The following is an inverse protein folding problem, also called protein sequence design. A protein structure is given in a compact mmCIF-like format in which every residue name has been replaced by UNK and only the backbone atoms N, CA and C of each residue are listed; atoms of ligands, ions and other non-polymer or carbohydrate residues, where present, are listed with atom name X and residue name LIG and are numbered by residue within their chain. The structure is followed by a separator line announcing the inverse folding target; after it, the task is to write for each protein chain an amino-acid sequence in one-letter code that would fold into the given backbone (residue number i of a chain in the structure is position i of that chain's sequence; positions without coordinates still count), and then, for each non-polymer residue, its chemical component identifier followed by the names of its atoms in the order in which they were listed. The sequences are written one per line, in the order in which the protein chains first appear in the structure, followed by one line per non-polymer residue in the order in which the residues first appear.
data_IF_063798651022
#
_entry.id   IF_063798651022
#
_cell.length_a   1.000
_cell.length_b   1.000
_cell.length_c   1.000
_cell.angle_alpha   90.00
_cell.angle_beta   90.00
_cell.angle_gamma   90.00
#
_symmetry.space_group_name_H-M   'P 1'
#
loop_
_entity.id
_entity.type
_entity.pdbx_description
1 polymer ?
#
# COMPACT_ATOMS: atom_id res chain seq x y z
N UNK A 1 2.69 -38.58 -4.57
CA UNK A 1 3.05 -37.28 -4.66
C UNK A 1 2.00 -36.48 -3.81
N UNK A 2 2.55 -35.78 -2.84
CA UNK A 2 1.53 -34.75 -2.53
C UNK A 2 0.70 -33.84 -3.33
N UNK A 3 -0.37 -33.65 -3.42
CA UNK A 3 -0.72 -32.39 -4.14
C UNK A 3 -0.45 -30.91 -3.91
N UNK A 4 -0.37 -30.44 -4.52
CA UNK A 4 0.39 -28.93 -4.64
C UNK A 4 -0.66 -28.01 -4.63
N UNK A 5 -1.26 -27.05 -3.55
CA UNK A 5 -2.12 -26.44 -3.62
C UNK A 5 -1.99 -25.17 -3.60
N UNK A 6 -2.56 -23.99 -4.38
CA UNK A 6 -2.54 -22.90 -5.14
C UNK A 6 -4.34 -22.44 -3.79
N UNK A 7 -3.31 -21.33 -3.63
CA UNK A 7 -4.53 -20.56 -2.59
C UNK A 7 -4.41 -18.79 -3.67
N UNK A 8 -5.97 -17.91 -3.25
CA UNK A 8 -6.52 -17.18 -2.96
C UNK A 8 -7.06 -16.68 -2.37
N UNK A 9 -6.86 -15.07 -2.13
CA UNK A 9 -8.19 -14.61 -0.71
C UNK A 9 -8.13 -13.31 -1.65
N UNK A 10 -9.99 -12.52 -1.24
CA UNK A 10 -9.87 -11.40 -1.84
C UNK A 10 -10.53 -10.51 -0.71
N UNK A 11 -10.61 -9.63 -0.10
CA UNK A 11 -10.97 -8.56 1.23
C UNK A 11 -11.78 -7.83 0.06
N UNK A 12 -12.61 -7.46 0.60
CA UNK A 12 -13.64 -6.30 0.36
C UNK A 12 -14.14 -5.65 1.19
N UNK A 13 -13.56 -4.30 1.18
CA UNK A 13 -13.98 -3.52 2.59
C UNK A 13 -14.60 -2.14 1.93
N UNK A 14 -15.76 -1.96 2.97
CA UNK A 14 -16.44 -0.56 2.29
C UNK A 14 -16.42 0.15 3.75
N UNK A 15 -15.62 1.64 3.13
CA UNK A 15 -15.40 2.68 3.83
C UNK A 15 -16.61 3.69 3.73
N UNK A 16 -17.38 4.58 4.72
CA UNK A 16 -18.33 5.07 4.56
C UNK A 16 -18.00 6.39 3.94
N UNK A 17 -16.68 7.15 3.99
CA UNK A 17 -16.72 8.33 3.53
C UNK A 17 -15.89 8.61 2.06
N UNK A 18 -16.59 9.15 1.37
CA UNK A 18 -16.50 9.90 0.03
C UNK A 18 -15.19 10.88 0.17
N UNK A 19 -14.67 11.30 1.10
CA UNK A 19 -13.98 11.95 0.88
C UNK A 19 -12.82 11.92 1.88
N UNK A 20 -11.96 11.45 0.68
CA UNK A 20 -10.16 11.03 0.55
C UNK A 20 -9.80 12.22 1.07
N UNK A 21 -9.60 12.60 2.29
CA UNK A 21 -8.94 13.19 3.19
C UNK A 21 -7.73 12.78 4.03
N UNK A 22 -7.69 11.57 4.53
CA UNK A 22 -7.06 10.43 4.75
C UNK A 22 -6.30 9.57 4.17
N UNK A 23 -5.20 8.90 4.10
CA UNK A 23 -4.87 7.21 3.73
C UNK A 23 -4.83 6.77 4.98
N UNK A 24 -4.90 5.62 5.04
CA UNK A 24 -4.64 4.43 5.44
C UNK A 24 -4.61 3.46 4.83
N UNK A 25 -3.02 2.79 4.38
CA UNK A 25 -3.01 1.24 3.52
C UNK A 25 -1.75 0.70 3.82
N UNK A 26 -2.02 -0.46 3.89
CA UNK A 26 -0.59 -1.72 4.07
C UNK A 26 -1.04 -2.26 3.03
N UNK A 27 0.61 -2.73 2.67
CA UNK A 27 0.94 -3.76 1.54
C UNK A 27 2.37 -4.62 2.25
N UNK A 28 2.58 -6.13 1.81
CA UNK A 28 3.65 -6.69 1.94
C UNK A 28 5.00 -5.45 1.21
N UNK A 29 6.39 -5.43 1.42
CA UNK A 29 7.26 -5.35 1.02
C UNK A 29 7.67 -5.80 0.00
N UNK A 30 7.08 -5.69 -1.43
CA UNK A 30 7.38 -6.74 -2.79
C UNK A 30 8.35 -6.17 -3.83
N UNK A 31 9.23 -4.72 -3.17
CA UNK A 31 10.05 -3.85 -3.84
C UNK A 31 11.30 -5.02 -4.11
N UNK A 32 12.21 -5.12 -5.20
CA UNK A 32 13.43 -6.06 -5.48
C UNK A 32 14.44 -5.16 -4.72
N UNK A 33 14.84 -3.68 -4.19
CA UNK A 33 15.74 -3.35 -2.87
C UNK A 33 14.54 -3.29 -1.97
N UNK A 34 13.80 -3.69 -1.38
CA UNK A 34 13.15 -3.72 -0.35
C UNK A 34 13.24 -4.32 1.09
N UNK A 35 12.69 -4.39 1.58
CA UNK A 35 12.70 -5.04 3.11
C UNK A 35 12.98 -6.90 3.21
N UNK A 36 11.72 -7.26 1.79
CA UNK A 36 11.65 -8.60 1.41
C UNK A 36 12.78 -8.66 0.55
N UNK A 37 13.57 -8.06 -0.07
CA UNK A 37 14.42 -8.42 -1.48
C UNK A 37 13.19 -8.61 -2.96
N UNK A 38 11.99 -8.28 -2.80
CA UNK A 38 11.14 -8.81 -4.13
C UNK A 38 10.08 -9.75 -3.70
N UNK A 39 10.48 -10.62 -2.50
CA UNK A 39 9.83 -11.72 -2.31
C UNK A 39 8.74 -11.56 -1.81
N UNK A 40 7.42 -11.75 -2.75
CA UNK A 40 5.73 -11.85 -1.95
C UNK A 40 4.92 -13.27 -1.90
N UNK A 41 6.02 -14.10 -1.83
CA UNK A 41 6.02 -15.54 -0.96
C UNK A 41 6.98 -16.27 0.38
N UNK A 42 5.72 -16.47 0.90
CA UNK A 42 6.50 -16.81 2.39
C UNK A 42 6.02 -18.53 1.95
N UNK A 43 6.88 -18.97 3.40
CA UNK A 43 7.17 -20.60 3.78
C UNK A 43 7.07 -20.17 5.15
N UNK A 44 5.69 -20.85 5.85
CA UNK A 44 5.54 -20.47 7.34
C UNK A 44 6.49 -21.23 7.82
N UNK A 45 6.25 -20.73 9.26
CA UNK A 45 7.86 -21.31 9.90
C UNK A 45 9.15 -20.70 9.56
N UNK A 46 9.55 -20.26 9.07
CA UNK A 46 10.97 -19.59 8.01
C UNK A 46 10.50 -18.56 7.94
N UNK A 47 10.02 -17.79 7.22
CA UNK A 47 9.98 -16.45 6.25
C UNK A 47 9.58 -15.72 7.29
N UNK A 48 9.87 -14.23 7.60
CA UNK A 48 9.35 -13.32 8.62
C UNK A 48 8.99 -12.21 7.56
N UNK A 49 7.88 -12.67 6.96
CA UNK A 49 7.51 -11.46 5.54
C UNK A 49 7.56 -9.70 6.44
N UNK A 50 8.04 -8.64 5.83
CA UNK A 50 7.69 -7.37 6.51
C UNK A 50 6.45 -6.69 5.46
N UNK A 51 5.70 -6.01 6.41
CA UNK A 51 4.71 -5.29 5.65
C UNK A 51 4.79 -3.96 6.44
N UNK A 52 4.64 -2.87 5.09
CA UNK A 52 4.95 -1.68 5.56
C UNK A 52 3.28 -0.70 5.82
N UNK A 53 3.26 0.08 6.40
CA UNK A 53 2.24 0.63 6.74
C UNK A 53 2.13 1.76 6.69
N UNK A 54 1.36 2.66 4.83
CA UNK A 54 1.47 4.11 4.78
C UNK A 54 0.41 4.62 5.37
N UNK A 55 0.44 5.84 6.04
CA UNK A 55 -0.76 7.01 6.70
C UNK A 55 -0.70 8.20 6.67
N UNK A 56 -1.47 9.18 6.39
CA UNK A 56 -1.55 10.59 6.36
C UNK A 56 -0.97 10.84 7.53
N UNK A 57 -0.65 12.36 7.88
CA UNK A 57 -0.05 13.11 9.29
C UNK A 57 -1.27 12.59 9.79
N UNK A 58 -2.29 12.96 9.65
CA UNK A 58 -3.78 13.05 10.57
C UNK A 58 -4.03 12.12 11.12
N UNK A 59 -3.77 10.73 10.38
CA UNK A 59 -4.44 9.12 11.06
C UNK A 59 -3.65 9.02 12.35
N UNK A 60 -4.37 8.48 13.07
CA UNK A 60 -3.92 7.31 14.36
C UNK A 60 -4.17 6.43 14.19
N UNK A 61 -3.29 5.45 14.54
CA UNK A 61 -3.60 3.86 14.56
C UNK A 61 -4.02 3.54 15.87
N UNK A 62 -4.95 2.78 15.58
CA UNK A 62 -5.81 2.26 16.79
C UNK A 62 -5.30 0.72 17.68
N UNK A 63 -5.21 -0.07 16.05
CA UNK A 63 -4.91 -1.36 16.55
C UNK A 63 -4.18 -2.28 15.14
N UNK A 64 -3.91 -3.00 15.71
CA UNK A 64 -2.83 -3.71 14.68
C UNK A 64 -3.00 -5.54 14.96
N UNK A 65 -4.20 -6.01 14.42
CA UNK A 65 -4.55 -7.62 14.80
C UNK A 65 -3.71 -8.52 13.61
N UNK A 66 -3.00 -9.86 13.95
CA UNK A 66 -3.02 -10.66 13.14
C UNK A 66 -3.64 -12.02 13.26
N UNK A 67 -4.13 -12.45 12.21
CA UNK A 67 -5.44 -14.01 12.62
C UNK A 67 -4.15 -14.67 13.02
N UNK A 68 -2.92 -14.95 12.67
CA UNK A 68 -1.97 -16.08 12.89
C UNK A 68 -0.34 -15.16 13.27
N UNK A 69 0.34 -15.74 14.31
CA UNK A 69 1.58 -14.93 13.94
C UNK A 69 1.20 -13.65 15.12
N UNK A 70 2.75 -12.58 15.19
CA UNK A 70 2.63 -11.44 15.87
C UNK A 70 3.08 -10.47 15.30
N UNK A 71 3.23 -9.25 14.94
CA UNK A 71 3.61 -7.84 14.19
C UNK A 71 4.30 -7.17 15.01
N UNK A 72 5.51 -7.28 14.89
CA UNK A 72 6.76 -6.64 15.77
C UNK A 72 7.33 -5.12 14.79
N UNK A 73 7.26 -4.33 15.53
CA UNK A 73 7.87 -2.87 15.00
C UNK A 73 9.09 -2.82 14.67
N UNK A 74 9.57 -2.61 13.28
CA UNK A 74 10.98 -2.62 13.17
C UNK A 74 11.47 -1.39 12.45
N UNK A 75 12.71 -1.12 12.47
CA UNK A 75 13.08 0.45 11.83
C UNK A 75 12.94 0.85 10.18
N UNK A 76 12.17 1.78 10.25
CA UNK A 76 11.61 1.76 8.71
C UNK A 76 12.71 2.29 7.86
N UNK A 77 12.89 1.56 6.72
CA UNK A 77 14.26 1.92 5.76
C UNK A 77 14.01 3.20 5.05
N UNK A 78 14.69 3.44 3.55
CA UNK A 78 14.48 5.21 3.06
C UNK A 78 13.33 4.71 2.38
N UNK A 79 12.88 6.09 2.34
CA UNK A 79 11.08 6.63 2.04
C UNK A 79 11.19 5.68 1.09
N UNK A 80 9.36 5.36 0.58
CA UNK A 80 9.06 4.73 -0.69
C UNK A 80 8.89 5.63 -1.54
N UNK A 81 9.22 5.11 -2.77
CA UNK A 81 9.62 6.02 -4.03
C UNK A 81 8.19 5.68 -4.96
N UNK A 82 7.31 6.44 -5.19
CA UNK A 82 6.07 6.15 -6.07
C UNK A 82 6.44 6.11 -7.06
N UNK A 83 6.32 5.94 -8.35
CA UNK A 83 6.63 5.57 -10.15
C UNK A 83 7.96 5.84 -10.33
N UNK A 84 8.63 5.21 -9.73
CA UNK A 84 9.82 4.69 -9.78
C UNK A 84 9.90 3.16 -10.96
N UNK A 85 8.24 2.81 -11.08
CA UNK A 85 7.71 1.51 -11.63
C UNK A 85 6.03 1.54 -12.78
N UNK A 86 5.53 0.93 -12.22
CA UNK A 86 4.04 0.35 -13.43
C UNK A 86 3.42 1.22 -11.99
N UNK A 87 3.71 2.04 -11.15
CA UNK A 87 2.93 2.41 -9.90
C UNK A 87 3.09 4.07 -10.18
N UNK A 88 1.74 4.84 -10.30
CA UNK A 88 1.89 6.23 -10.02
C UNK A 88 1.44 6.76 -11.26
N UNK A 89 0.69 5.96 -12.33
CA UNK A 89 -0.23 6.15 -13.30
C UNK A 89 -1.83 6.80 -12.81
N UNK A 90 -1.97 7.89 -13.25
CA UNK A 90 -3.37 8.60 -12.66
C UNK A 90 -4.18 8.64 -14.12
N UNK A 91 -5.35 7.83 -13.87
CA UNK A 91 -5.95 8.08 -14.88
C UNK A 91 -7.30 8.84 -14.96
N UNK A 92 -7.45 9.81 -15.71
CA UNK A 92 -8.61 10.97 -15.79
C UNK A 92 -9.71 10.43 -17.11
N UNK A 93 -10.64 10.08 -16.48
CA UNK A 93 -11.59 9.45 -17.13
C UNK A 93 -13.34 10.70 -17.19
N UNK A 94 -12.72 11.79 -17.56
CA UNK A 94 -13.68 12.97 -17.73
C UNK A 94 -13.79 13.24 -15.97
N UNK A 95 -12.80 13.49 -15.20
CA UNK A 95 -12.62 13.73 -13.91
C UNK A 95 -11.34 14.74 -13.71
N UNK A 96 -11.77 15.49 -12.39
CA UNK A 96 -10.95 16.49 -12.29
C UNK A 96 -9.66 16.32 -11.25
N UNK A 97 -9.95 15.26 -10.64
CA UNK A 97 -9.06 14.64 -9.12
C UNK A 97 -9.12 12.93 -9.11
N UNK A 98 -7.63 12.92 -8.84
CA UNK A 98 -7.40 11.40 -8.30
C UNK A 98 -6.66 11.29 -7.19
N UNK A 99 -7.62 10.02 -5.98
CA UNK A 99 -6.78 9.88 -4.92
C UNK A 99 -5.61 9.12 -5.44
N UNK A 100 -4.00 9.49 -4.62
CA UNK A 100 -2.98 9.24 -4.35
C UNK A 100 -3.29 7.69 -3.27
N UNK A 101 -2.52 6.34 -3.83
CA UNK A 101 -2.57 5.15 -3.34
C UNK A 101 -1.24 5.41 -1.43
N UNK A 102 -0.76 6.17 -1.84
CA UNK A 102 0.12 6.40 -0.96
C UNK A 102 -0.14 8.06 0.03
N UNK A 103 0.42 8.19 0.36
CA UNK A 103 0.15 10.15 1.33
C UNK A 103 2.18 10.33 0.15
N UNK A 104 1.33 11.42 0.25
CA UNK A 104 2.25 12.19 -0.80
C UNK A 104 3.01 12.96 0.26
N UNK A 105 4.03 12.72 1.33
CA UNK A 105 4.81 13.34 1.77
C UNK A 105 6.02 14.12 1.13
N UNK A 106 6.05 14.63 -0.31
CA UNK A 106 7.63 15.35 -0.49
C UNK A 106 7.81 15.01 -2.23
N UNK A 107 8.43 15.93 -2.63
CA UNK A 107 8.97 15.59 -4.13
C UNK A 107 8.57 15.37 -5.23
N UNK A 108 7.06 15.55 -4.84
CA UNK A 108 6.13 15.67 -6.04
C UNK A 108 6.73 16.15 -7.34
N UNK A 109 6.65 15.38 -8.50
CA UNK A 109 6.69 15.74 -9.72
C UNK A 109 5.33 14.66 -10.83
N UNK A 110 5.35 14.98 -12.04
CA UNK A 110 4.44 14.48 -12.85
C UNK A 110 4.58 15.05 -14.31
N UNK A 111 4.26 13.96 -14.83
CA UNK A 111 4.44 14.21 -16.38
C UNK A 111 2.85 13.69 -17.20
N UNK A 112 2.56 14.58 -18.49
CA UNK A 112 1.66 13.93 -18.80
C UNK A 112 1.89 12.97 -20.30
N UNK A 113 0.73 11.78 -20.20
CA UNK A 113 0.76 10.78 -21.57
C UNK A 113 -0.11 11.28 -22.16
N UNK A 114 0.07 11.74 -23.00
CA UNK A 114 -1.35 11.80 -24.58
C UNK A 114 -1.49 13.18 -24.55
N UNK A 115 -3.14 13.15 -24.23
CA UNK A 115 -3.59 14.66 -23.80
C UNK A 115 -3.21 15.22 -22.19
N UNK A 116 -3.00 16.38 -22.63
CA UNK A 116 -2.83 17.46 -21.27
C UNK A 116 -3.91 17.59 -20.76
N UNK A 117 -4.01 17.25 -19.31
CA UNK A 117 -5.21 17.61 -18.55
C UNK A 117 -4.77 19.22 -18.02
N UNK A 118 -3.68 19.96 -18.06
CA UNK A 118 -3.34 21.18 -17.53
C UNK A 118 -2.56 21.49 -16.37
N UNK A 119 -2.36 22.37 -15.50
CA UNK A 119 -1.42 22.54 -14.93
C UNK A 119 -2.09 21.52 -13.52
N UNK A 120 -0.92 20.51 -12.78
CA UNK A 120 -1.33 19.49 -12.01
C UNK A 120 -0.96 20.29 -10.75
N UNK A 121 -2.32 20.05 -9.74
CA UNK A 121 -2.05 20.25 -8.23
C UNK A 121 -1.84 18.93 -7.29
N UNK A 122 -1.37 19.35 -6.28
CA UNK A 122 -1.26 17.81 -5.50
C UNK A 122 -1.10 18.54 -4.15
N UNK A 123 -2.10 17.64 -3.01
CA UNK A 123 -2.28 17.48 -1.66
C UNK A 123 -1.14 16.13 -1.43
N UNK A 124 -1.39 15.89 -0.14
CA UNK A 124 -1.12 14.85 0.43
C UNK A 124 -1.63 13.81 0.16
N UNK A 125 -3.16 13.76 -0.07
CA UNK A 125 -3.79 12.10 -0.61
C UNK A 125 -4.49 12.41 -2.06
N UNK A 126 -4.45 13.34 -2.54
CA UNK A 126 -5.17 13.93 -4.18
C UNK A 126 -4.23 14.41 -5.00
N UNK A 127 -4.60 14.28 -6.21
CA UNK A 127 -3.64 15.11 -7.44
C UNK A 127 -5.42 15.58 -8.31
N UNK A 128 -5.09 17.11 -8.70
CA UNK A 128 -6.22 17.82 -9.21
C UNK A 128 -5.71 18.57 -10.36
N UNK A 129 -6.54 18.87 -11.47
CA UNK A 129 -6.70 19.48 -12.88
C UNK A 129 -7.95 20.50 -12.85
N UNK A 130 -7.35 21.58 -13.78
CA UNK A 130 -8.37 22.74 -13.64
C UNK A 130 -9.59 22.54 -13.96
N UNK A 131 -9.79 21.83 -15.36
CA UNK A 131 -10.98 20.93 -15.87
C UNK A 131 -11.10 19.31 -15.91
N UNK A 132 -12.04 19.29 -15.94
CA UNK A 132 -12.44 17.51 -16.05
C UNK A 132 -11.55 17.65 -17.85
N UNK A 133 -11.10 16.13 -17.90
CA UNK A 133 -10.23 15.61 -18.68
C UNK A 133 -10.22 14.24 -19.05
N UNK A 134 -10.03 13.63 -20.04
CA UNK A 134 -9.41 11.99 -20.29
C UNK A 134 -8.19 12.06 -20.64
N UNK A 135 -7.06 11.89 -19.83
CA UNK A 135 -5.77 11.94 -19.54
C UNK A 135 -5.12 10.77 -18.70
N UNK A 136 -3.56 10.79 -18.72
CA UNK A 136 -3.26 10.17 -18.15
C UNK A 136 -1.86 10.73 -17.67
N UNK A 137 -1.96 10.84 -16.26
CA UNK A 137 -0.61 11.70 -15.75
C UNK A 137 0.41 10.34 -14.65
N UNK A 138 1.79 10.44 -14.99
CA UNK A 138 2.45 9.69 -14.44
C UNK A 138 3.07 10.77 -13.15
N UNK A 139 2.87 10.29 -11.66
CA UNK A 139 2.92 10.93 -10.32
C UNK A 139 4.33 10.14 -9.98
N UNK A 140 4.95 11.18 -9.47
CA UNK A 140 6.57 10.21 -9.57
C UNK A 140 6.13 11.46 -7.49
N UNK A 141 6.75 10.79 -6.53
CA UNK A 141 6.73 11.42 -5.39
C UNK A 141 7.35 10.59 -4.38
N UNK A 142 7.40 10.64 -2.78
CA UNK A 142 7.95 10.02 -1.60
C UNK A 142 6.88 9.95 -0.85
N UNK A 143 6.43 8.30 -0.46
CA UNK A 143 5.94 8.37 0.92
C UNK A 143 6.34 7.88 1.96
N UNK A 144 6.18 8.22 3.37
CA UNK A 144 6.31 7.62 4.75
C UNK A 144 6.01 6.39 5.15
N UNK A 145 6.50 5.08 5.29
CA UNK A 145 5.93 4.41 5.69
C UNK A 145 6.31 3.88 7.51
N UNK A 146 5.43 3.22 8.11
CA UNK A 146 6.20 2.48 8.98
C UNK A 146 6.26 1.01 9.07
N UNK A 147 7.37 0.09 9.64
CA UNK A 147 7.46 -1.63 9.04
C UNK A 147 7.34 -2.24 10.17
N UNK A 148 6.63 -2.92 9.30
CA UNK A 148 6.62 -4.11 10.75
C UNK A 148 6.40 -5.80 10.38
N UNK A 149 7.38 -6.73 11.07
CA UNK A 149 7.99 -8.11 10.83
C UNK A 149 6.58 -8.99 11.19
N UNK A 150 6.26 -9.32 10.61
CA UNK A 150 5.44 -11.01 10.79
C UNK A 150 6.25 -11.64 11.27
N UNK A 151 6.07 -12.45 12.75
CA UNK A 151 6.78 -13.33 13.55
C UNK A 151 6.24 -14.23 14.03
N UNK A 152 6.48 -15.17 14.31
CA UNK A 152 5.93 -16.49 15.11
C UNK A 152 4.83 -17.46 14.35
N UNK A 153 4.46 -16.96 13.01
CA UNK A 153 3.86 -17.95 12.21
C UNK A 153 4.30 -19.38 12.32
N UNK A 154 3.27 -20.17 12.81
CA UNK A 154 3.58 -21.38 12.89
C UNK A 154 3.85 -21.99 11.71
N UNK A 155 4.89 -23.41 11.55
CA UNK A 155 4.97 -23.75 10.30
C UNK A 155 3.65 -24.89 10.11
N UNK A 156 2.94 -25.11 10.73
CA UNK A 156 1.44 -25.75 10.45
C UNK A 156 0.14 -24.85 11.31
N UNK A 157 -0.92 -24.68 10.88
CA UNK A 157 -1.96 -24.21 11.10
C UNK A 157 -3.25 -25.62 11.12
N UNK A 158 -3.90 -26.31 11.91
CA UNK A 158 -4.69 -27.29 12.00
C UNK A 158 -4.47 -28.49 10.95
N UNK A 159 -3.11 -28.65 11.11
CA UNK A 159 -2.83 -29.37 9.76
C UNK A 159 -2.18 -29.29 8.76
N UNK A 160 -2.56 -28.31 8.29
CA UNK A 160 -2.40 -27.42 6.89
C UNK A 160 -0.81 -26.60 6.97
N UNK A 161 -0.47 -26.81 5.76
CA UNK A 161 1.28 -25.60 5.94
C UNK A 161 0.98 -24.81 4.78
N UNK A 162 -0.40 -24.91 4.04
CA UNK A 162 -0.30 -23.65 3.04
C UNK A 162 -1.87 -23.04 4.12
N UNK A 163 -1.60 -21.98 4.33
CA UNK A 163 -3.16 -20.96 5.13
C UNK A 163 -3.15 -19.74 4.43
N UNK A 164 -4.12 -18.95 4.88
CA UNK A 164 -3.98 -17.26 4.68
C UNK A 164 -3.53 -16.85 5.71
N UNK A 165 -2.72 -15.91 6.05
CA UNK A 165 -2.69 -14.71 7.27
C UNK A 165 -3.29 -13.73 6.91
N UNK A 166 -4.09 -12.78 7.96
CA UNK A 166 -4.80 -12.18 7.60
C UNK A 166 -4.36 -10.89 8.70
N UNK A 167 -3.86 -9.62 8.16
CA UNK A 167 -3.21 -8.50 9.16
C UNK A 167 -5.16 -7.83 9.04
N UNK A 168 -5.46 -6.75 10.05
CA UNK A 168 -6.32 -6.07 10.30
C UNK A 168 -5.43 -5.14 10.53
N UNK A 169 -5.47 -3.58 10.11
CA UNK A 169 -5.31 -2.29 10.74
C UNK A 169 -6.45 -1.20 11.07
N UNK A 170 -6.92 -0.91 12.06
CA UNK A 170 -7.74 0.24 12.33
C UNK A 170 -7.07 1.36 12.44
N UNK A 171 -7.36 2.41 11.94
CA UNK A 171 -7.52 3.95 12.45
C UNK A 171 -8.53 4.98 12.35
N UNK A 172 -8.25 5.86 13.05
CA UNK A 172 -8.58 7.38 12.78
C UNK A 172 -8.42 8.79 12.44
N UNK A 173 -8.68 9.35 11.59
CA UNK A 173 -8.19 10.73 11.66
C UNK A 173 -8.68 11.55 13.56
N UNK A 174 -7.08 11.99 13.32
CA UNK A 174 -7.34 13.11 14.61
C UNK A 174 -8.26 14.38 14.58
#
# INVERSE_FOLDING_TARGET
MAAKQYTTSVTVQFTKDEDSSAILTAEVDGRPDGMNNGNTQFVPGIDDPVILIFKSAGVVIDDITTSIGNLTPISAGAPYKVGEGNDGYLIFANERSKNLSYPNNGGFSSQWFGTVGGAVTATETQVSIPTEAVAVLKASYTATYVAYRLNNVPLTVNGSTEFPVVVFIAGHTA
#
